data_IF_156236464231
#
_entry.id   IF_156236464231
#
_cell.length_a   1.000
_cell.length_b   1.000
_cell.length_c   1.000
_cell.angle_alpha   90.00
_cell.angle_beta   90.00
_cell.angle_gamma   90.00
#
_symmetry.space_group_name_H-M   'P 1'
#
loop_
_entity.id
_entity.type
_entity.pdbx_description
1 polymer ?
#
# COMPACT_ATOMS: atom_id res chain seq x y z
N UNK A 1 4.69 -9.93 -20.32
CA UNK A 1 4.41 -8.56 -21.14
C UNK A 1 3.83 -8.25 -21.67
N UNK A 2 2.94 -8.94 -22.69
CA UNK A 2 2.03 -8.63 -24.05
C UNK A 2 0.67 -8.31 -22.90
N UNK A 3 0.04 -8.70 -21.59
CA UNK A 3 -1.00 -8.54 -21.15
C UNK A 3 -1.18 -7.16 -20.77
N UNK A 4 0.01 -6.63 -19.98
CA UNK A 4 0.31 -5.26 -19.42
C UNK A 4 -0.16 -4.17 -20.77
N UNK A 5 0.52 -4.20 -21.94
CA UNK A 5 0.53 -3.57 -22.80
C UNK A 5 -1.20 -3.09 -23.76
N UNK A 6 -1.60 -4.40 -23.44
CA UNK A 6 -3.81 -4.43 -24.22
C UNK A 6 -4.38 -4.05 -22.49
N UNK A 7 -4.08 -4.05 -21.25
CA UNK A 7 -4.72 -2.98 -20.60
C UNK A 7 -4.03 -1.83 -20.70
N UNK A 8 -3.06 -1.04 -20.77
CA UNK A 8 -2.63 0.06 -21.14
C UNK A 8 -3.34 0.69 -22.31
N UNK A 9 -3.73 -0.02 -23.06
CA UNK A 9 -4.18 0.21 -24.78
C UNK A 9 -5.72 0.64 -24.61
N UNK A 10 -6.50 -0.70 -23.65
CA UNK A 10 -7.85 -0.20 -23.34
C UNK A 10 -8.15 0.95 -21.82
N UNK A 11 -7.39 0.83 -21.50
CA UNK A 11 -7.15 2.27 -20.43
C UNK A 11 -7.25 3.49 -21.06
N UNK A 12 -6.21 3.51 -22.07
CA UNK A 12 -5.93 4.90 -22.93
C UNK A 12 -7.23 5.20 -23.87
N UNK A 13 -7.51 3.68 -24.32
CA UNK A 13 -8.91 4.19 -25.25
C UNK A 13 -9.95 4.34 -25.03
N UNK A 14 -10.32 3.38 -23.60
CA UNK A 14 -11.82 3.32 -23.41
C UNK A 14 -11.70 3.97 -21.75
N UNK A 15 -11.20 4.62 -20.98
CA UNK A 15 -11.05 5.13 -19.97
C UNK A 15 -10.91 3.87 -18.77
N UNK A 16 -11.14 2.42 -19.08
CA UNK A 16 -11.38 1.20 -18.31
C UNK A 16 -10.13 0.66 -18.88
N UNK A 17 -9.80 0.38 -17.07
CA UNK A 17 -9.00 -0.86 -16.89
C UNK A 17 -9.45 -2.34 -16.88
N UNK A 18 -9.39 -2.78 -17.56
CA UNK A 18 -10.00 -4.34 -17.40
C UNK A 18 -9.82 -5.07 -16.08
N UNK A 19 -10.75 -5.77 -15.73
CA UNK A 19 -10.49 -6.20 -14.38
C UNK A 19 -9.29 -6.85 -14.08
N UNK A 20 -8.95 -7.43 -13.45
CA UNK A 20 -7.39 -8.03 -12.88
C UNK A 20 -8.17 -9.71 -12.19
N UNK A 21 -8.27 -10.73 -12.98
CA UNK A 21 -7.97 -12.00 -13.28
C UNK A 21 -7.11 -13.02 -11.80
N UNK A 22 -5.85 -11.78 -11.26
CA UNK A 22 -5.26 -13.15 -10.43
C UNK A 22 -5.54 -11.61 -9.42
N UNK A 23 -5.81 -12.67 -8.07
CA UNK A 23 -5.98 -12.33 -6.62
C UNK A 23 -4.65 -11.74 -6.79
N UNK A 24 -4.98 -10.13 -5.83
CA UNK A 24 -3.73 -9.83 -5.31
C UNK A 24 -3.21 -10.53 -4.42
N UNK A 25 -1.91 -11.52 -4.55
CA UNK A 25 -1.26 -11.76 -3.72
C UNK A 25 -1.24 -11.15 -2.10
N UNK A 26 -0.84 -11.28 -1.17
CA UNK A 26 -0.71 -10.25 -0.16
C UNK A 26 0.30 -9.55 -0.18
N UNK A 27 1.83 -9.94 -1.40
CA UNK A 27 2.23 -9.18 -1.50
C UNK A 27 2.21 -7.89 -2.06
N UNK A 28 0.94 -7.54 -3.26
CA UNK A 28 0.54 -6.52 -3.79
C UNK A 28 -0.35 -5.78 -2.85
N UNK A 29 -0.93 -6.31 -2.24
CA UNK A 29 -2.05 -5.87 -0.73
C UNK A 29 -1.24 -5.08 -0.07
N UNK A 30 0.22 -5.73 0.51
CA UNK A 30 0.99 -4.41 1.28
C UNK A 30 1.43 -3.77 0.84
N UNK A 31 1.73 -3.48 -0.29
CA UNK A 31 2.29 -2.59 -1.49
C UNK A 31 1.61 -1.50 -1.45
N UNK A 32 0.32 -2.06 -2.02
CA UNK A 32 -0.72 -0.85 -2.27
C UNK A 32 -1.02 0.24 -1.04
N UNK A 33 -0.90 -0.71 0.53
CA UNK A 33 -0.73 -0.43 1.55
C UNK A 33 0.03 0.78 1.98
N UNK A 34 1.42 -0.01 1.25
CA UNK A 34 2.31 1.09 1.92
C UNK A 34 2.63 2.43 0.79
N UNK A 35 1.77 2.22 -0.40
CA UNK A 35 1.39 3.25 -0.89
C UNK A 35 0.37 3.93 -0.28
N UNK A 36 -0.41 3.63 0.29
CA UNK A 36 -1.48 4.75 1.08
C UNK A 36 -1.02 4.83 1.87
N UNK A 37 -0.24 4.57 2.89
CA UNK A 37 0.59 5.22 4.13
C UNK A 37 1.48 5.83 3.82
N UNK A 38 2.46 6.01 2.15
CA UNK A 38 3.35 7.29 2.15
C UNK A 38 2.62 8.58 1.89
N UNK A 39 1.37 8.27 1.36
CA UNK A 39 0.49 9.56 0.74
C UNK A 39 -0.41 10.07 2.17
N UNK A 40 -0.59 9.65 3.10
CA UNK A 40 -0.80 10.06 4.85
C UNK A 40 0.42 10.53 5.36
N UNK A 41 1.19 9.90 5.68
CA UNK A 41 2.60 10.73 5.43
C UNK A 41 3.11 11.59 5.34
N UNK A 42 2.61 12.22 3.91
CA UNK A 42 3.21 13.13 2.86
C UNK A 42 1.92 14.34 3.01
N UNK A 43 0.63 14.36 3.55
CA UNK A 43 -0.10 15.00 4.26
C UNK A 43 -0.04 15.27 5.97
N UNK A 44 1.71 14.80 6.56
CA UNK A 44 1.56 15.20 8.17
C UNK A 44 0.87 13.90 8.81
N UNK A 45 0.45 12.96 8.58
CA UNK A 45 -0.02 11.70 9.66
C UNK A 45 1.22 11.37 10.21
N UNK A 46 0.51 11.07 11.38
CA UNK A 46 1.40 10.13 12.50
C UNK A 46 1.69 9.27 12.40
N UNK A 47 1.75 8.43 13.14
CA UNK A 47 2.11 7.10 13.23
C UNK A 47 0.71 6.40 13.80
N UNK A 48 0.14 7.13 14.60
CA UNK A 48 -1.17 6.80 15.35
C UNK A 48 -2.15 6.77 14.09
N UNK A 49 -2.33 8.07 13.23
CA UNK A 49 -3.28 7.86 12.28
C UNK A 49 -3.20 7.28 10.77
N UNK A 50 -1.90 6.69 10.89
CA UNK A 50 -1.90 5.31 9.90
C UNK A 50 -2.37 4.29 10.93
N UNK A 51 -1.93 3.89 12.30
CA UNK A 51 -2.42 2.69 12.41
C UNK A 51 -4.28 2.95 13.10
N UNK A 52 -5.43 4.23 12.89
CA UNK A 52 -6.45 4.51 12.47
C UNK A 52 -6.85 4.17 11.35
N UNK A 53 -5.89 4.31 10.32
CA UNK A 53 -6.27 4.00 8.57
C UNK A 53 -6.41 3.12 8.46
N UNK A 54 -5.30 2.20 8.78
CA UNK A 54 -6.00 0.66 8.53
C UNK A 54 -6.47 -0.30 9.43
N UNK A 55 -6.37 -0.59 10.34
CA UNK A 55 -6.86 -1.12 11.70
C UNK A 55 -8.26 -0.52 12.23
N UNK A 56 -8.48 0.77 12.10
CA UNK A 56 -9.53 1.44 12.50
C UNK A 56 -9.67 1.67 14.18
N UNK A 57 -10.19 3.00 14.45
CA UNK A 57 -9.82 3.69 15.60
C UNK A 57 -9.93 2.97 16.58
N UNK A 58 -11.23 2.09 17.02
CA UNK A 58 -11.06 1.07 18.50
C UNK A 58 -10.53 -0.14 18.46
N UNK A 59 -10.02 -0.89 17.25
CA UNK A 59 -8.64 -1.34 17.68
C UNK A 59 -7.39 -1.07 18.05
N UNK A 60 -7.52 0.53 17.66
CA UNK A 60 -6.02 1.21 17.96
C UNK A 60 -6.27 1.75 19.39
N UNK A 61 -7.37 2.20 19.94
CA UNK A 61 -7.18 2.70 21.30
C UNK A 61 -7.34 1.53 22.23
N UNK A 62 -7.86 -0.05 22.14
CA UNK A 62 -7.83 -1.36 22.35
C UNK A 62 -6.50 -1.73 22.97
N UNK A 63 -5.28 -1.71 21.81
CA UNK A 63 -4.08 -2.48 21.75
C UNK A 63 -3.03 -1.84 21.43
N UNK A 64 -3.26 -0.44 21.06
CA UNK A 64 -1.96 0.56 20.72
C UNK A 64 -1.32 0.20 22.28
N UNK A 65 -1.33 0.14 23.10
CA UNK A 65 -0.68 0.13 24.72
C UNK A 65 0.25 -1.61 24.18
N UNK A 66 -0.17 -2.60 23.76
CA UNK A 66 0.34 -3.76 23.56
C UNK A 66 1.44 -3.80 22.50
N UNK A 67 1.89 -2.69 21.97
CA UNK A 67 2.82 -2.67 20.79
C UNK A 67 2.99 -3.20 19.68
N UNK A 68 2.61 -4.34 19.32
CA UNK A 68 2.16 -5.07 18.11
C UNK A 68 1.24 -4.32 16.99
N UNK A 69 0.66 -3.29 17.40
CA UNK A 69 -0.29 -2.44 16.27
C UNK A 69 0.98 -1.46 16.01
N UNK A 70 1.65 -0.82 16.85
CA UNK A 70 2.78 0.22 16.72
C UNK A 70 3.77 -0.28 15.94
N UNK A 71 4.37 -1.85 15.94
CA UNK A 71 5.67 -2.25 15.38
C UNK A 71 5.06 -2.96 13.48
N UNK A 72 4.10 -3.17 13.76
CA UNK A 72 3.11 -3.29 12.17
C UNK A 72 3.46 -2.03 11.56
N UNK A 73 2.71 -0.73 11.83
CA UNK A 73 2.75 0.71 11.53
C UNK A 73 4.25 1.18 11.17
N UNK A 74 5.30 1.12 12.00
CA UNK A 74 6.37 1.08 11.82
C UNK A 74 6.97 0.26 10.68
N UNK A 75 6.80 -0.97 10.40
CA UNK A 75 7.12 -1.55 9.35
C UNK A 75 6.51 -1.63 8.11
N UNK A 76 5.23 -1.34 8.01
CA UNK A 76 4.60 -0.69 6.59
C UNK A 76 4.99 1.16 6.17
N UNK A 77 5.26 1.70 7.42
CA UNK A 77 6.33 3.18 7.41
C UNK A 77 7.43 2.99 6.76
N UNK A 78 8.12 1.67 6.79
CA UNK A 78 9.63 1.87 6.49
C UNK A 78 9.65 1.09 5.37
N UNK A 79 8.44 0.30 4.91
CA UNK A 79 8.19 -0.28 3.35
C UNK A 79 7.82 0.60 2.57
N UNK A 80 6.89 1.72 2.86
CA UNK A 80 6.90 3.12 1.88
C UNK A 80 7.90 3.69 1.51
N UNK A 81 8.36 3.91 2.73
CA UNK A 81 10.19 4.93 2.60
C UNK A 81 11.10 4.14 1.70
N UNK A 82 10.70 2.68 1.90
CA UNK A 82 11.61 2.16 0.94
C UNK A 82 11.50 2.48 -0.82
N UNK A 83 10.22 1.96 -0.86
CA UNK A 83 9.57 2.16 -1.92
C UNK A 83 9.84 3.48 -2.42
N UNK A 84 9.33 4.52 -1.83
CA UNK A 84 9.70 5.75 -2.26
C UNK A 84 10.92 6.26 -2.55
N UNK A 85 12.01 5.83 -1.84
CA UNK A 85 13.39 5.62 -2.20
C UNK A 85 14.15 5.01 -3.54
N UNK A 86 12.97 4.28 -4.40
CA UNK A 86 13.59 3.64 -5.59
C UNK A 86 13.13 2.06 -5.52
N UNK A 87 12.84 1.59 -4.35
CA UNK A 87 12.23 -0.01 -3.84
C UNK A 87 11.05 -0.47 -4.28
N UNK A 88 10.71 0.36 -5.39
CA UNK A 88 9.64 -0.33 -6.01
C UNK A 88 10.29 -0.63 -7.32
N UNK A 89 11.13 -0.17 -7.85
CA UNK A 89 12.06 -1.39 -8.80
C UNK A 89 11.79 -2.63 -8.73
N UNK A 90 12.28 -3.36 -7.85
CA UNK A 90 12.04 -4.86 -7.45
C UNK A 90 10.53 -5.43 -7.70
N UNK A 91 9.59 -4.16 -7.68
CA UNK A 91 8.25 -4.56 -8.15
C UNK A 91 8.14 -5.17 -10.04
N UNK A 92 9.20 -4.34 -10.70
CA UNK A 92 9.33 -4.81 -12.13
C UNK A 92 9.80 -5.72 -12.54
N UNK A 93 10.20 -6.55 -11.67
CA UNK A 93 11.50 -7.80 -12.17
C UNK A 93 10.54 -9.06 -11.31
N UNK A 94 9.34 -8.56 -11.50
CA UNK A 94 8.55 -10.06 -10.89
C UNK A 94 7.74 -10.55 -12.20
#
# INVERSE_FOLDING_TARGET
>A
MVAALRRFYHLWRNGQLPARPVPAGCRMERQALALHVHDALAEGASIRDVGISIFGLERVRDDWVGGSLKSQCRRLIALARDMAAGGYLKLLRC
#
